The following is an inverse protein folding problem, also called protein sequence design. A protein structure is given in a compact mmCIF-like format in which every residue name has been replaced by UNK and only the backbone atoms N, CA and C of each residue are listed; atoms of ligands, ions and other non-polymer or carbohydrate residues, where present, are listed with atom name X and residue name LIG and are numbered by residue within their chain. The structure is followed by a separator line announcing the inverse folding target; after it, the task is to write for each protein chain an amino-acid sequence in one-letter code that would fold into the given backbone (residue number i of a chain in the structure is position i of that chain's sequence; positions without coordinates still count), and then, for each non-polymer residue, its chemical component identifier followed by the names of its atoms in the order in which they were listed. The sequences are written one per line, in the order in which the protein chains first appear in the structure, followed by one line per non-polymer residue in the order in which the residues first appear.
data_IF_852064325100
#
_entry.id   IF_852064325100
#
_cell.length_a   1.000
_cell.length_b   1.000
_cell.length_c   1.000
_cell.angle_alpha   90.00
_cell.angle_beta   90.00
_cell.angle_gamma   90.00
#
_symmetry.space_group_name_H-M   'P 1'
#
loop_
_entity.id
_entity.type
_entity.pdbx_description
1 polymer ?
#
# COMPACT_ATOMS: atom_id res chain seq x y z
N UNK A 1 7.82 -4.66 -7.78
CA UNK A 1 7.60 -6.32 -6.86
C UNK A 1 6.02 -5.99 -6.74
N UNK A 2 5.45 -6.81 -6.64
CA UNK A 2 4.07 -7.14 -6.68
C UNK A 2 3.38 -7.90 -5.54
N UNK A 3 2.83 -7.38 -5.06
CA UNK A 3 1.88 -8.48 -3.94
C UNK A 3 0.67 -8.65 -3.84
N UNK A 4 0.71 -9.97 -3.81
CA UNK A 4 -1.09 -10.59 -3.80
C UNK A 4 -1.61 -11.24 -2.81
N UNK A 5 -2.57 -10.54 -2.00
CA UNK A 5 -3.57 -10.57 -1.33
C UNK A 5 -4.52 -12.09 -1.54
N UNK A 6 -4.68 -13.27 -1.14
CA UNK A 6 -4.71 -14.31 -1.68
C UNK A 6 -5.97 -14.92 -0.16
N UNK A 7 -7.11 -15.41 -0.55
CA UNK A 7 -7.84 -15.85 0.35
C UNK A 7 -7.77 -16.69 0.75
N UNK A 8 -7.19 -18.01 -0.05
CA UNK A 8 -6.42 -19.40 0.58
C UNK A 8 -4.62 -19.69 -0.55
N UNK A 9 -4.44 -20.67 -0.29
CA UNK A 9 -3.18 -20.76 -1.16
C UNK A 9 -3.45 -20.87 -2.77
N UNK A 10 -2.81 -20.61 -3.66
CA UNK A 10 -2.71 -21.45 -4.57
C UNK A 10 -1.99 -22.42 -5.04
N UNK A 11 -2.56 -22.76 -5.96
CA UNK A 11 -2.37 -24.59 -6.86
C UNK A 11 -0.77 -23.81 -7.70
N UNK A 12 -0.55 -24.90 -7.83
CA UNK A 12 1.09 -24.22 -8.71
C UNK A 12 0.82 -24.25 -10.25
N UNK A 13 -0.39 -24.42 -10.67
CA UNK A 13 -1.12 -24.00 -12.04
C UNK A 13 -1.89 -22.41 -11.46
N UNK A 14 -2.84 -22.05 -10.73
CA UNK A 14 -2.71 -20.69 -10.53
C UNK A 14 -1.54 -20.01 -10.36
N UNK A 15 -0.61 -20.03 -9.50
CA UNK A 15 0.67 -19.64 -9.32
C UNK A 15 1.39 -19.10 -10.50
N UNK A 16 1.55 -20.77 -11.39
CA UNK A 16 2.30 -20.13 -12.74
C UNK A 16 1.10 -19.30 -13.50
N UNK A 17 0.12 -19.12 -14.24
CA UNK A 17 -0.79 -17.80 -14.14
C UNK A 17 -0.46 -16.47 -13.71
N UNK A 18 -0.14 -16.61 -12.16
CA UNK A 18 -0.25 -15.25 -11.73
C UNK A 18 1.26 -14.58 -12.15
N UNK A 19 2.14 -15.40 -12.23
CA UNK A 19 3.64 -15.20 -12.40
C UNK A 19 3.61 -14.67 -13.72
N UNK A 20 3.18 -15.05 -14.70
CA UNK A 20 2.74 -14.77 -15.80
C UNK A 20 2.11 -13.02 -16.16
N UNK A 21 1.14 -13.29 -15.89
CA UNK A 21 0.44 -12.18 -15.86
C UNK A 21 1.23 -10.90 -14.77
N UNK A 22 2.22 -11.36 -14.02
CA UNK A 22 2.92 -9.95 -13.57
C UNK A 22 4.37 -9.73 -14.14
N UNK A 23 4.47 -10.93 -14.86
CA UNK A 23 6.08 -10.27 -16.24
C UNK A 23 5.56 -9.39 -17.61
N UNK A 24 5.67 -8.28 -17.32
CA UNK A 24 4.93 -6.93 -18.03
C UNK A 24 6.48 -5.77 -17.73
N UNK A 25 6.24 -5.44 -19.12
CA UNK A 25 7.03 -3.75 -19.00
C UNK A 25 8.66 -4.28 -19.73
N UNK A 26 9.40 -2.89 -20.11
CA UNK A 26 10.32 -3.35 -21.30
C UNK A 26 11.46 -4.13 -21.03
N UNK A 27 12.25 -5.16 -21.68
CA UNK A 27 13.05 -6.05 -20.74
C UNK A 27 14.27 -5.36 -20.54
N UNK A 28 14.28 -5.19 -19.22
CA UNK A 28 15.88 -4.26 -18.48
C UNK A 28 16.65 -5.58 -17.99
N UNK A 29 17.82 -5.41 -18.16
CA UNK A 29 18.71 -6.26 -17.93
C UNK A 29 18.76 -6.38 -16.03
N UNK A 30 18.33 -8.00 -15.45
CA UNK A 30 18.02 -8.02 -14.03
C UNK A 30 19.64 -7.83 -13.23
N UNK A 31 19.58 -7.45 -12.06
CA UNK A 31 20.36 -7.27 -11.43
C UNK A 31 20.01 -7.85 -10.10
N UNK A 32 21.36 -8.08 -9.52
CA UNK A 32 21.03 -8.63 -8.16
C UNK A 32 21.12 -7.47 -7.06
N UNK A 33 20.03 -7.57 -6.47
CA UNK A 33 19.81 -6.77 -5.41
C UNK A 33 20.83 -5.99 -4.48
N UNK A 34 21.78 -4.86 -4.48
CA UNK A 34 22.70 -4.39 -3.45
C UNK A 34 22.37 -3.25 -2.65
N UNK A 35 22.51 -3.35 -1.49
CA UNK A 35 22.37 -2.21 -0.49
C UNK A 35 20.89 -2.13 0.41
N UNK A 36 20.53 -1.25 0.57
CA UNK A 36 19.56 -0.69 1.71
C UNK A 36 18.39 -1.08 0.89
N UNK A 37 17.40 -1.17 1.58
CA UNK A 37 16.03 -1.57 0.55
C UNK A 37 15.26 -0.29 0.82
N UNK A 38 14.43 0.11 -0.04
CA UNK A 38 13.88 1.21 0.09
C UNK A 38 12.65 0.93 -0.75
N UNK A 39 11.56 0.25 -0.08
CA UNK A 39 10.13 0.41 -0.78
C UNK A 39 9.04 1.15 -0.43
N UNK A 40 9.18 2.00 -1.37
CA UNK A 40 7.82 2.48 -1.99
C UNK A 40 6.94 1.89 -2.22
N UNK A 41 5.49 2.29 -1.60
CA UNK A 41 3.96 1.82 -1.62
C UNK A 41 2.93 2.95 -1.96
N UNK A 42 1.80 2.59 -2.17
CA UNK A 42 0.82 3.43 -1.96
C UNK A 42 0.62 3.36 -0.64
N UNK A 43 0.00 4.73 0.16
CA UNK A 43 -0.27 4.66 1.14
C UNK A 43 -1.27 3.99 1.89
N UNK A 44 -0.98 3.08 2.87
CA UNK A 44 -1.93 2.20 3.90
C UNK A 44 -3.44 2.84 3.69
N UNK A 45 -4.80 2.07 3.55
CA UNK A 45 -6.05 2.77 3.90
C UNK A 45 -6.12 2.98 2.58
N UNK A 46 -5.58 3.29 1.23
CA UNK A 46 -5.63 3.52 -0.12
C UNK A 46 -5.42 2.28 -1.27
N UNK A 47 -6.59 1.91 -2.59
CA UNK A 47 -6.20 1.38 -3.72
C UNK A 47 -5.64 1.82 -4.48
N UNK A 48 -4.56 1.75 -5.05
CA UNK A 48 -4.33 2.02 -6.28
C UNK A 48 -5.09 1.66 -7.79
N UNK A 49 -5.32 2.88 -8.24
CA UNK A 49 -6.20 2.66 -9.77
C UNK A 49 -5.15 1.57 -10.31
N UNK A 50 -3.50 1.48 -10.51
CA UNK A 50 -3.33 -0.37 -10.70
C UNK A 50 -3.95 -1.25 -10.24
N UNK A 51 -3.81 -1.22 -9.17
CA UNK A 51 -4.67 -2.66 -8.10
C UNK A 51 -5.85 -2.74 -8.51
N UNK A 52 -7.10 -1.93 -8.71
CA UNK A 52 -7.50 -2.44 -9.41
C UNK A 52 -7.92 -3.44 -10.38
N UNK A 53 -7.28 -2.34 -11.80
CA UNK A 53 -7.58 -3.64 -12.83
C UNK A 53 -6.64 -4.81 -12.69
N UNK A 54 -5.29 -4.85 -12.20
CA UNK A 54 -4.48 -5.62 -12.06
C UNK A 54 -4.99 -6.49 -11.20
N UNK A 55 -6.27 -6.79 -10.59
CA UNK A 55 -7.18 -7.64 -9.59
C UNK A 55 -8.07 -7.99 -10.42
N UNK A 56 -8.69 -7.22 -11.73
CA UNK A 56 -9.75 -7.57 -12.10
C UNK A 56 -9.11 -8.25 -13.79
N UNK A 57 -8.04 -8.25 -13.50
CA UNK A 57 -7.25 -8.93 -14.86
C UNK A 57 -7.26 -10.49 -14.16
N UNK A 58 -6.74 -10.35 -13.03
CA UNK A 58 -6.65 -11.85 -12.18
C UNK A 58 -7.69 -12.25 -12.38
N UNK A 59 -9.01 -11.97 -12.07
CA UNK A 59 -10.51 -12.87 -11.88
C UNK A 59 -10.65 -13.10 -13.38
N UNK A 60 -10.13 -12.37 -14.19
CA UNK A 60 -10.96 -12.88 -15.20
C UNK A 60 -9.95 -13.79 -15.74
N UNK A 61 -8.72 -14.10 -15.76
CA UNK A 61 -8.08 -15.50 -16.13
C UNK A 61 -8.36 -16.23 -14.53
N UNK A 62 -9.05 -16.57 -14.30
CA UNK A 62 -10.10 -17.42 -13.12
C UNK A 62 -9.05 -17.44 -12.18
N UNK A 63 -8.27 -16.75 -11.44
CA UNK A 63 -7.49 -16.83 -10.22
C UNK A 63 -8.43 -16.04 -8.83
N UNK A 64 -9.58 -16.50 -8.53
CA UNK A 64 -10.74 -16.09 -7.69
C UNK A 64 -10.37 -16.03 -6.28
N UNK A 65 -9.42 -16.56 -6.38
CA UNK A 65 -8.49 -17.18 -5.23
C UNK A 65 -8.15 -15.76 -4.44
N UNK A 66 -7.61 -14.18 -5.60
CA UNK A 66 -6.81 -13.27 -5.41
C UNK A 66 -7.68 -12.23 -5.20
N UNK A 67 -7.59 -11.83 -3.71
CA UNK A 67 -8.78 -10.88 -3.52
C UNK A 67 -8.26 -9.57 -3.85
N UNK A 68 -6.97 -8.95 -4.01
CA UNK A 68 -6.33 -7.72 -4.25
C UNK A 68 -4.82 -8.29 -4.33
N UNK A 69 -4.36 -7.28 -5.85
CA UNK A 69 -3.04 -6.85 -6.40
C UNK A 69 -2.24 -5.80 -5.78
N UNK A 70 -1.70 -5.01 -5.48
CA UNK A 70 -1.17 -4.00 -5.18
C UNK A 70 0.44 -4.01 -5.68
N UNK A 71 1.28 -3.12 -6.38
CA UNK A 71 2.16 -2.83 -6.59
C UNK A 71 2.94 -1.92 -5.54
N UNK A 72 4.66 -2.34 -5.63
CA UNK A 72 5.37 -0.97 -4.92
C UNK A 72 6.53 -1.42 -5.85
N UNK A 73 7.75 -0.56 -5.76
CA UNK A 73 8.70 -0.10 -6.21
C UNK A 73 10.23 -0.52 -5.19
N UNK A 74 10.77 -1.03 -5.21
CA UNK A 74 12.08 -1.65 -4.70
C UNK A 74 13.29 -0.95 -4.75
N UNK A 75 13.52 0.18 -4.35
CA UNK A 75 14.93 0.62 -4.47
C UNK A 75 16.04 0.16 -3.27
N UNK A 76 17.14 -0.18 -4.13
CA UNK A 76 18.26 -0.48 -3.45
C UNK A 76 19.05 0.55 -3.48
N UNK A 77 19.27 0.98 -2.39
CA UNK A 77 20.48 2.15 -2.38
C UNK A 77 21.87 1.75 -1.77
N UNK A 78 23.14 1.95 -3.00
CA UNK A 78 24.31 1.28 -2.26
C UNK A 78 24.87 2.93 -2.36
N UNK A 79 25.77 2.95 -0.79
CA UNK A 79 26.72 3.80 -0.28
C UNK A 79 27.88 3.14 0.17
N UNK A 80 29.12 3.92 0.67
CA UNK A 80 29.80 3.62 0.88
C UNK A 80 30.35 3.20 1.97
N UNK A 81 29.52 3.72 3.04
CA UNK A 81 29.19 3.49 4.16
C UNK A 81 27.44 3.65 4.81
N UNK A 82 27.08 3.15 5.46
CA UNK A 82 25.63 2.78 5.77
C UNK A 82 24.79 4.27 6.08
N UNK A 83 23.59 4.28 5.67
CA UNK A 83 23.10 5.87 5.35
C UNK A 83 22.67 6.27 6.76
N UNK A 84 23.11 7.15 7.22
CA UNK A 84 22.31 7.84 8.67
C UNK A 84 20.40 8.13 8.32
N UNK A 85 20.13 8.56 9.73
CA UNK A 85 18.92 8.51 9.44
C UNK A 85 18.55 9.90 8.54
N UNK A 86 19.43 11.09 8.57
CA UNK A 86 19.08 12.14 8.11
C UNK A 86 19.14 11.79 6.62
N UNK A 87 20.17 11.06 6.11
CA UNK A 87 20.36 10.83 4.61
C UNK A 87 19.23 10.17 4.16
N UNK A 88 18.80 9.24 4.62
CA UNK A 88 17.60 8.26 4.81
C UNK A 88 16.50 8.95 4.63
N UNK A 89 16.22 10.37 5.41
CA UNK A 89 15.14 10.97 4.97
C UNK A 89 15.40 11.83 3.74
N UNK A 90 16.09 12.45 3.37
CA UNK A 90 16.67 13.09 2.11
C UNK A 90 16.61 12.38 1.20
N UNK A 91 16.93 11.04 1.13
CA UNK A 91 16.33 10.00 -0.11
C UNK A 91 15.10 9.52 -0.48
N UNK A 92 14.41 9.45 0.86
CA UNK A 92 13.08 8.81 0.42
C UNK A 92 12.11 10.10 0.26
N UNK A 93 12.55 11.54 0.69
CA UNK A 93 11.76 12.60 0.27
C UNK A 93 11.99 12.87 -1.31
N UNK A 94 13.28 12.44 -2.00
CA UNK A 94 12.97 12.15 -3.57
C UNK A 94 12.49 10.90 -4.39
N UNK A 95 12.37 9.75 -3.55
CA UNK A 95 11.83 8.46 -3.91
C UNK A 95 10.42 8.37 -3.62
N UNK A 96 9.33 8.80 -3.51
CA UNK A 96 7.76 9.06 -3.40
C UNK A 96 7.22 10.06 -2.91
N UNK A 97 6.31 10.17 -3.56
CA UNK A 97 5.42 11.42 -3.40
C UNK A 97 4.50 11.42 -2.29
N UNK A 98 4.40 12.07 -1.05
CA UNK A 98 4.72 12.05 0.32
C UNK A 98 2.99 11.98 0.51
N UNK A 99 2.52 12.34 -0.82
CA UNK A 99 0.87 12.75 -0.54
C UNK A 99 0.19 11.23 -0.78
N UNK A 100 0.42 10.37 -1.61
CA UNK A 100 -0.08 9.00 -2.29
C UNK A 100 0.84 7.86 -1.94
N UNK A 101 2.34 8.05 -1.44
CA UNK A 101 2.94 7.14 -1.19
C UNK A 101 3.43 6.67 -0.17
N UNK A 102 3.95 6.11 0.82
CA UNK A 102 4.68 5.79 1.99
C UNK A 102 5.93 4.30 1.77
N UNK A 103 6.56 5.05 2.85
CA UNK A 103 8.27 4.02 2.56
C UNK A 103 8.07 3.10 3.30
N UNK A 104 8.47 1.55 3.07
CA UNK A 104 8.72 0.57 4.09
C UNK A 104 9.99 0.36 3.95
N UNK A 105 10.80 -0.17 5.27
CA UNK A 105 11.93 -0.85 4.89
C UNK A 105 12.26 -2.04 4.65
N UNK A 106 11.02 -3.14 5.09
CA UNK A 106 10.97 -4.37 5.17
C UNK A 106 9.84 -4.59 4.05
N UNK A 107 9.96 -5.70 3.48
CA UNK A 107 8.78 -6.32 2.79
C UNK A 107 7.76 -7.00 3.13
N UNK A 108 7.94 -7.55 4.49
CA UNK A 108 6.74 -8.21 5.59
C UNK A 108 6.26 -6.58 5.63
N UNK A 109 6.26 -5.68 6.21
CA UNK A 109 5.82 -4.83 6.42
C UNK A 109 4.64 -3.95 5.06
N UNK A 110 4.74 -4.23 4.16
CA UNK A 110 3.84 -4.62 3.00
C UNK A 110 2.42 -5.33 2.95
N UNK A 111 2.56 -6.23 4.22
CA UNK A 111 1.18 -6.03 4.94
C UNK A 111 0.39 -5.31 5.39
N UNK A 112 0.69 -4.18 5.87
CA UNK A 112 -0.36 -2.98 6.21
C UNK A 112 -0.97 -2.52 5.11
N UNK A 113 -0.64 -2.79 3.79
CA UNK A 113 -1.59 -2.55 2.54
C UNK A 113 -2.52 -3.34 2.65
N UNK A 114 -2.77 -4.61 3.07
CA UNK A 114 -3.98 -5.48 3.47
C UNK A 114 -4.83 -5.47 4.38
N UNK A 115 -4.47 -4.06 5.28
CA UNK A 115 -5.60 -4.37 6.61
C UNK A 115 -7.03 -4.01 6.40
N UNK A 116 -7.67 -4.88 6.96
CA UNK A 116 -9.26 -4.68 7.20
C UNK A 116 -9.47 -4.47 8.01
N UNK A 117 -9.82 -3.16 8.36
CA UNK A 117 -10.71 -2.46 9.28
C UNK A 117 -12.39 -2.92 9.31
N UNK A 118 -12.78 -3.15 10.41
CA UNK A 118 -14.31 -3.44 11.36
C UNK A 118 -14.96 -1.92 10.83
N UNK A 119 -16.20 -2.06 10.10
CA UNK A 119 -17.00 -0.71 9.93
C UNK A 119 -17.13 0.10 11.14
N UNK A 120 -16.50 1.24 11.06
CA UNK A 120 -16.95 2.34 12.09
C UNK A 120 -18.05 2.37 12.76
N UNK A 121 -18.55 2.61 14.22
CA UNK A 121 -19.38 3.10 14.26
C UNK A 121 -20.28 3.88 14.12
N UNK A 122 -21.84 4.69 13.96
CA UNK A 122 -22.33 5.60 14.27
C UNK A 122 -21.96 6.64 15.00
N UNK A 123 -21.44 7.82 14.88
CA UNK A 123 -21.06 8.77 16.24
C UNK A 123 -22.38 9.74 16.44
N UNK A 124 -23.00 10.29 17.56
CA UNK A 124 -23.70 10.89 17.73
C UNK A 124 -23.71 11.91 18.80
N UNK A 125 -24.37 13.38 18.42
CA UNK A 125 -23.70 14.68 19.03
C UNK A 125 -24.88 14.56 19.99
N UNK A 126 -24.47 14.50 21.13
CA UNK A 126 -25.78 14.70 22.25
C UNK A 126 -26.10 16.02 22.67
N UNK A 127 -27.11 16.99 21.52
CA UNK A 127 -27.87 17.95 21.69
C UNK A 127 -28.84 17.62 22.80
N UNK A 128 -29.48 17.22 23.14
CA UNK A 128 -30.11 17.21 23.71
C UNK A 128 -29.76 17.27 25.47
N UNK A 129 -28.54 16.55 25.97
CA UNK A 129 -27.91 17.03 26.96
C UNK A 129 -26.87 18.44 27.30
N UNK A 130 -26.10 18.09 25.93
CA UNK A 130 -25.06 19.26 25.81
C UNK A 130 -25.34 20.54 25.18
N UNK A 131 -26.71 20.58 24.59
CA UNK A 131 -27.32 22.04 23.87
C UNK A 131 -26.20 22.48 22.81
N UNK A 132 -26.36 23.51 22.74
CA UNK A 132 -25.21 24.22 21.41
C UNK A 132 -24.08 24.14 21.98
N UNK A 133 -23.38 23.74 22.82
CA UNK A 133 -21.86 23.40 23.08
C UNK A 133 -21.70 22.28 22.47
N UNK A 134 -22.33 21.43 22.38
CA UNK A 134 -21.97 19.96 21.91
C UNK A 134 -21.79 19.96 20.20
N UNK A 135 -22.93 20.77 20.03
CA UNK A 135 -22.83 21.39 18.19
C UNK A 135 -21.07 22.37 17.95
N UNK A 136 -20.99 22.74 19.13
CA UNK A 136 -19.50 23.89 18.82
C UNK A 136 -18.45 23.21 18.61
N UNK A 137 -18.56 21.69 19.58
CA UNK A 137 -17.81 21.06 19.95
C UNK A 137 -17.33 20.24 18.73
N UNK A 138 -18.54 19.36 17.98
CA UNK A 138 -19.49 18.59 17.05
C UNK A 138 -17.99 19.16 15.99
N UNK A 139 -18.54 20.73 15.48
CA UNK A 139 -18.23 22.07 14.44
C UNK A 139 -16.86 21.61 14.27
N UNK A 140 -15.57 22.09 15.70
CA UNK A 140 -14.37 22.25 15.89
C UNK A 140 -13.75 20.66 15.24
N UNK A 141 -14.09 19.68 15.82
CA UNK A 141 -13.80 17.98 15.59
C UNK A 141 -14.37 17.76 14.52
N UNK A 142 -14.98 17.87 13.65
CA UNK A 142 -15.34 17.02 12.27
C UNK A 142 -15.25 18.46 10.87
N UNK A 143 -14.49 19.31 12.02
CA UNK A 143 -14.24 20.38 10.53
C UNK A 143 -15.57 21.07 9.72
N UNK A 144 -16.59 21.62 10.10
CA UNK A 144 -17.73 21.72 9.79
C UNK A 144 -18.00 23.55 9.26
N UNK A 145 -16.82 23.78 8.87
CA UNK A 145 -16.34 25.57 8.83
C UNK A 145 -17.43 26.39 9.95
#
# INVERSE_FOLDING_TARGET
MHFAEVSEPLTDSESRVLETLLQYGPAVATQEPVGELILVVPRPGTISPWSSKATDIAHNCGLDKVQRLERGVAYYLQADAALSASQRHKATGVLHDRMIEAVLYAVEDARTLFHHDQPAPLSRVDVLGGGRDALVQANLALGLA
#
